data_IF_035644088113
#
_entry.id   IF_035644088113
#
_cell.length_a   1.000
_cell.length_b   1.000
_cell.length_c   1.000
_cell.angle_alpha   90.00
_cell.angle_beta   90.00
_cell.angle_gamma   90.00
#
_symmetry.space_group_name_H-M   'P 1'
#
loop_
_entity.id
_entity.type
_entity.pdbx_description
1 polymer ?
#
# COMPACT_ATOMS: atom_id res chain seq x y z
N UNK A 1 16.74 2.07 11.49
CA UNK A 1 15.55 2.00 11.39
C UNK A 1 14.36 2.24 10.24
N UNK A 2 13.61 0.90 9.96
CA UNK A 2 12.99 1.71 8.78
C UNK A 2 11.89 1.70 8.97
N UNK A 3 10.61 2.76 8.51
CA UNK A 3 9.63 2.68 8.50
C UNK A 3 8.79 1.81 6.91
N UNK A 4 7.65 1.51 7.24
CA UNK A 4 6.88 0.44 5.79
C UNK A 4 5.71 0.42 6.13
N UNK A 5 5.06 0.66 5.56
CA UNK A 5 3.33 0.89 5.46
C UNK A 5 2.97 -0.78 5.29
N UNK A 6 1.67 -1.25 5.97
CA UNK A 6 1.05 -2.39 5.91
C UNK A 6 1.50 -3.64 5.19
N UNK A 7 0.99 -3.39 4.01
CA UNK A 7 1.09 -4.46 2.42
C UNK A 7 2.74 -4.62 2.33
N UNK A 8 3.56 -3.50 2.88
CA UNK A 8 5.04 -3.79 2.54
C UNK A 8 5.81 -4.51 3.46
N UNK A 9 4.98 -4.79 4.53
CA UNK A 9 5.79 -5.52 6.05
C UNK A 9 4.88 -6.36 5.73
N UNK A 10 3.96 -6.98 5.19
CA UNK A 10 3.50 -8.38 4.78
C UNK A 10 3.89 -8.81 3.82
N UNK A 11 4.41 -8.60 2.87
CA UNK A 11 4.87 -9.09 1.54
C UNK A 11 6.26 -8.71 1.21
N UNK A 12 6.82 -7.36 1.29
CA UNK A 12 8.51 -7.31 1.11
C UNK A 12 9.34 -7.19 1.78
N UNK A 13 8.83 -7.14 2.80
CA UNK A 13 9.91 -6.53 4.11
C UNK A 13 10.31 -8.01 4.72
N UNK A 14 9.88 -9.31 4.77
CA UNK A 14 10.09 -10.35 5.41
C UNK A 14 11.21 -10.94 4.61
N UNK A 15 11.01 -10.74 3.00
CA UNK A 15 12.40 -11.12 2.31
C UNK A 15 13.43 -10.56 2.25
N UNK A 16 13.25 -9.56 1.84
CA UNK A 16 14.49 -8.29 2.64
C UNK A 16 14.87 -8.57 3.71
N UNK A 17 14.46 -8.71 5.30
CA UNK A 17 15.38 -8.92 6.51
C UNK A 17 15.41 -10.43 6.36
N UNK A 18 15.25 -11.24 5.73
CA UNK A 18 16.34 -12.63 5.40
C UNK A 18 17.32 -12.45 4.92
N UNK A 19 17.14 -11.92 3.59
CA UNK A 19 18.55 -11.32 2.72
C UNK A 19 19.80 -10.69 3.73
N UNK A 20 19.29 -9.40 4.14
CA UNK A 20 19.78 -8.79 5.06
C UNK A 20 20.22 -9.33 5.99
N UNK A 21 19.60 -10.49 6.78
CA UNK A 21 20.20 -10.86 8.05
C UNK A 21 21.67 -12.34 7.63
N UNK A 22 21.36 -12.91 6.70
CA UNK A 22 22.63 -13.26 5.78
C UNK A 22 23.71 -13.43 5.28
N UNK A 23 23.60 -11.63 4.28
CA UNK A 23 24.36 -10.88 3.85
C UNK A 23 25.14 -10.18 5.38
N UNK A 24 24.72 -9.56 6.19
CA UNK A 24 24.72 -8.59 7.38
C UNK A 24 24.59 -9.02 8.36
N UNK A 25 24.81 -9.88 9.20
CA UNK A 25 24.64 -11.10 10.28
C UNK A 25 25.15 -9.70 11.39
N UNK A 26 25.57 -8.66 11.59
CA UNK A 26 25.65 -8.04 12.63
C UNK A 26 25.01 -6.75 12.20
N UNK A 27 24.32 -6.65 11.69
CA UNK A 27 22.97 -5.80 11.30
C UNK A 27 21.35 -5.70 11.92
N UNK A 28 21.23 -4.77 13.11
CA UNK A 28 20.10 -5.32 13.63
C UNK A 28 19.08 -4.47 12.98
N UNK A 29 17.94 -4.49 12.43
CA UNK A 29 16.81 -3.70 11.34
C UNK A 29 15.69 -3.90 13.00
N UNK A 30 15.76 -2.39 13.38
CA UNK A 30 14.30 -2.10 13.93
C UNK A 30 13.01 -1.32 12.98
N UNK A 31 12.11 -2.29 12.70
CA UNK A 31 10.62 -2.14 11.91
C UNK A 31 9.67 -1.29 12.49
N UNK A 32 9.45 -0.16 12.10
CA UNK A 32 8.21 0.67 12.07
C UNK A 32 7.03 0.66 11.12
N UNK A 33 6.10 0.16 11.95
CA UNK A 33 4.71 0.38 11.01
C UNK A 33 4.32 1.01 10.71
N UNK A 34 4.03 2.22 9.55
CA UNK A 34 3.52 3.63 9.50
C UNK A 34 2.95 3.70 8.20
N UNK A 35 1.97 4.23 8.01
CA UNK A 35 1.53 4.52 6.39
C UNK A 35 2.89 6.10 5.77
N UNK A 36 2.45 6.06 4.52
CA UNK A 36 4.10 7.23 3.68
C UNK A 36 3.56 8.52 4.60
N UNK A 37 2.74 9.33 5.05
CA UNK A 37 3.17 10.48 5.73
C UNK A 37 3.46 10.59 6.99
N UNK A 38 3.25 9.59 7.73
CA UNK A 38 4.23 9.03 9.12
C UNK A 38 5.84 8.96 8.94
N UNK A 39 5.00 7.68 8.05
CA UNK A 39 6.74 6.92 7.43
C UNK A 39 7.84 8.28 7.18
N UNK A 40 7.12 9.34 6.52
CA UNK A 40 8.18 10.18 5.54
C UNK A 40 8.58 12.06 6.98
N UNK A 41 7.48 11.46 7.46
CA UNK A 41 7.79 12.15 8.83
C UNK A 41 8.77 11.94 9.74
N UNK A 42 8.58 10.75 9.86
CA UNK A 42 9.65 9.97 10.79
C UNK A 42 10.84 10.48 10.33
N UNK A 43 11.26 9.85 9.03
CA UNK A 43 12.52 9.89 8.33
C UNK A 43 12.68 11.26 8.54
N UNK A 44 12.76 12.31 7.94
CA UNK A 44 12.38 13.71 7.81
C UNK A 44 13.45 14.45 9.67
N UNK A 45 12.49 13.60 10.24
CA UNK A 45 13.13 14.14 12.36
C UNK A 45 13.69 13.14 12.71
N UNK A 46 14.56 11.67 12.05
CA UNK A 46 15.67 11.63 12.20
C UNK A 46 15.36 9.96 12.82
N UNK A 47 13.71 9.81 12.94
CA UNK A 47 13.53 8.80 14.14
C UNK A 47 13.68 7.37 13.27
N UNK A 48 13.86 7.46 11.85
CA UNK A 48 13.84 5.97 11.00
C UNK A 48 14.84 6.57 9.99
N UNK A 49 15.65 5.60 9.01
CA UNK A 49 16.50 5.87 8.52
C UNK A 49 16.23 5.85 7.46
N UNK A 50 15.19 5.03 7.35
CA UNK A 50 14.56 4.38 5.68
C UNK A 50 13.22 4.26 5.82
N UNK A 51 12.81 4.78 4.67
CA UNK A 51 10.97 4.58 4.59
C UNK A 51 10.87 3.45 2.97
N UNK A 52 9.91 2.66 3.33
CA UNK A 52 9.44 2.22 2.02
C UNK A 52 8.01 2.81 1.96
N UNK A 53 7.86 3.66 0.77
CA UNK A 53 6.40 4.76 0.73
C UNK A 53 5.88 4.18 -0.52
N UNK A 54 4.36 4.80 -0.65
CA UNK A 54 4.11 4.82 -2.02
C UNK A 54 3.27 5.88 -2.05
N UNK A 55 2.67 6.43 -3.67
CA UNK A 55 1.87 6.94 -4.45
C UNK A 55 1.44 6.32 -5.41
N UNK A 56 0.29 7.18 -5.36
CA UNK A 56 -0.82 7.13 -6.70
C UNK A 56 -0.82 7.98 -7.82
N UNK A 57 0.39 8.96 -7.27
CA UNK A 57 0.41 10.01 -8.79
C UNK A 57 1.84 10.23 -8.68
N UNK A 58 2.74 10.64 -9.71
CA UNK A 58 4.20 11.21 -9.39
C UNK A 58 4.29 12.32 -8.72
N UNK A 59 4.79 12.27 -7.19
CA UNK A 59 4.65 12.89 -6.48
C UNK A 59 5.97 12.69 -5.85
N UNK A 60 7.27 14.05 -6.11
CA UNK A 60 8.07 13.66 -5.12
C UNK A 60 8.15 13.65 -3.82
N UNK A 61 9.17 12.84 -2.98
CA UNK A 61 9.35 12.68 -1.77
C UNK A 61 9.24 14.14 -0.59
N UNK A 62 9.62 15.15 -1.30
CA UNK A 62 9.70 16.39 -1.01
C UNK A 62 10.92 16.63 -0.57
N UNK A 63 10.80 18.05 0.21
CA UNK A 63 12.32 18.77 -0.22
C UNK A 63 12.95 18.02 1.19
N UNK A 64 14.30 17.55 0.68
CA UNK A 64 15.16 17.20 2.23
C UNK A 64 15.61 15.38 2.03
N UNK A 65 14.12 15.06 1.13
CA UNK A 65 14.25 13.83 0.63
C UNK A 65 14.54 13.13 -1.00
N UNK A 66 15.23 11.89 -0.79
CA UNK A 66 15.45 10.91 -2.35
C UNK A 66 14.71 9.79 -2.34
N UNK A 67 14.34 9.64 -3.46
CA UNK A 67 13.23 8.18 -3.89
C UNK A 67 14.10 7.30 -4.79
N UNK A 68 14.13 5.82 -4.35
CA UNK A 68 14.51 5.26 -5.19
C UNK A 68 13.22 4.44 -5.52
N UNK A 69 12.63 4.39 -6.81
CA UNK A 69 11.85 3.55 -7.44
C UNK A 69 12.35 1.68 -7.17
N UNK A 70 11.22 1.54 -7.02
CA UNK A 70 11.20 -0.32 -6.19
C UNK A 70 10.56 -1.29 -7.81
N UNK A 71 9.18 -0.85 -7.81
CA UNK A 71 7.87 -1.31 -8.74
C UNK A 71 6.68 -0.89 -8.32
N UNK A 72 6.06 -0.70 -9.77
CA UNK A 72 4.55 -0.47 -9.61
C UNK A 72 3.89 -1.50 -9.07
N UNK A 73 3.07 -1.50 -8.40
CA UNK A 73 2.03 -2.02 -7.31
C UNK A 73 0.37 -2.02 -8.05
N UNK A 74 0.09 -3.00 -8.81
CA UNK A 74 -1.74 -2.99 -9.47
C UNK A 74 -2.36 -2.76 -8.24
N UNK A 75 -3.28 -1.97 -8.87
CA UNK A 75 -4.37 -2.60 -8.19
C UNK A 75 -5.74 -3.51 -8.71
N UNK A 76 -6.45 -3.80 -7.59
CA UNK A 76 -7.48 -5.09 -7.82
C UNK A 76 -8.62 -4.58 -7.38
N UNK A 77 -9.75 -4.70 -8.01
CA UNK A 77 -10.89 -4.50 -7.97
C UNK A 77 -11.34 -6.33 -7.24
N UNK A 78 -11.76 -5.84 -5.57
CA UNK A 78 -12.32 -7.19 -4.82
C UNK A 78 -13.64 -7.14 -4.51
N UNK A 79 -14.21 -8.39 -4.66
CA UNK A 79 -15.33 -8.56 -4.59
C UNK A 79 -16.09 -9.76 -4.40
N UNK A 80 -17.17 -10.00 -3.36
CA UNK A 80 -17.62 -11.42 -3.44
C UNK A 80 -17.95 -12.03 -4.78
N UNK A 81 -18.43 -13.29 -5.15
CA UNK A 81 -18.84 -13.88 -6.00
C UNK A 81 -20.31 -13.82 -6.01
N UNK A 82 -20.82 -13.20 -7.24
CA UNK A 82 -21.59 -12.64 -7.58
C UNK A 82 -21.76 -10.68 -7.55
N UNK A 83 -20.79 -10.45 -6.95
CA UNK A 83 -20.84 -8.71 -7.27
C UNK A 83 -20.60 -8.50 -8.11
N UNK A 84 -20.13 -6.92 -8.55
CA UNK A 84 -19.65 -6.08 -10.13
C UNK A 84 -18.56 -6.88 -10.35
N UNK A 85 -17.92 -7.05 -12.11
CA UNK A 85 -17.01 -7.50 -12.62
C UNK A 85 -16.12 -5.90 -13.37
N UNK A 86 -16.84 -5.29 -13.54
CA UNK A 86 -16.33 -4.18 -13.82
C UNK A 86 -16.30 -2.97 -13.11
N UNK A 87 -15.13 -1.88 -12.63
CA UNK A 87 -15.09 -0.55 -11.95
C UNK A 87 -15.93 0.06 -12.49
N UNK A 88 -16.28 0.36 -13.71
CA UNK A 88 -17.88 1.06 -14.51
C UNK A 88 -18.53 0.53 -13.70
N UNK A 89 -19.45 -0.64 -12.95
CA UNK A 89 -20.47 -0.76 -12.35
C UNK A 89 -20.49 -0.29 -11.12
N UNK A 90 -19.64 0.19 -10.67
CA UNK A 90 -18.80 0.90 -8.98
C UNK A 90 -20.50 1.73 -8.43
N UNK A 91 -21.25 2.11 -8.83
CA UNK A 91 -22.38 2.77 -8.71
C UNK A 91 -23.17 2.10 -8.08
N UNK A 92 -23.53 0.90 -8.42
CA UNK A 92 -23.87 -0.78 -8.20
C UNK A 92 -23.93 -1.23 -6.30
N UNK A 93 -22.67 -0.86 -6.00
CA UNK A 93 -22.36 -1.64 -4.95
C UNK A 93 -21.63 -0.59 -3.54
N UNK A 94 -21.64 -1.03 -2.28
CA UNK A 94 -21.25 0.01 -1.89
C UNK A 94 -19.52 -0.03 -1.65
N UNK A 95 -18.78 0.35 -1.09
CA UNK A 95 -17.30 -0.02 -0.49
C UNK A 95 -16.75 0.07 0.79
N UNK A 96 -15.81 -1.12 0.75
CA UNK A 96 -15.34 -0.97 2.05
C UNK A 96 -13.54 -0.56 1.38
N UNK A 97 -13.46 0.78 2.49
CA UNK A 97 -12.14 1.66 2.30
C UNK A 97 -10.85 0.85 3.21
N UNK A 98 -9.73 1.25 2.55
CA UNK A 98 -8.62 1.04 3.35
C UNK A 98 -8.14 2.47 4.22
N UNK A 99 -6.71 3.03 4.34
CA UNK A 99 -6.43 3.95 5.02
C UNK A 99 -7.03 5.28 3.60
N UNK A 100 -6.60 6.50 4.32
CA UNK A 100 -7.05 7.60 3.99
C UNK A 100 -6.33 7.91 2.55
N UNK A 101 -4.87 7.36 2.13
CA UNK A 101 -4.66 7.76 0.60
C UNK A 101 -5.65 6.85 0.22
N UNK A 102 -5.87 5.46 0.43
CA UNK A 102 -6.66 4.61 -0.37
C UNK A 102 -8.08 5.33 -0.31
N UNK A 103 -8.64 5.53 0.60
CA UNK A 103 -9.93 6.20 0.04
C UNK A 103 -10.33 7.67 -0.95
N UNK A 104 -8.91 8.44 -1.18
CA UNK A 104 -8.68 9.38 -2.40
C UNK A 104 -8.80 8.27 -3.71
N UNK A 105 -7.86 7.73 -3.80
CA UNK A 105 -7.54 6.71 -4.67
C UNK A 105 -8.69 6.12 -5.28
N UNK A 106 -9.64 5.61 -4.23
CA UNK A 106 -10.89 4.74 -4.46
C UNK A 106 -11.90 6.25 -4.89
N UNK A 107 -11.76 7.27 -4.88
CA UNK A 107 -12.65 8.55 -5.43
C UNK A 107 -12.60 8.69 -6.60
N UNK A 108 -10.88 8.93 -6.75
CA UNK A 108 -10.48 9.24 -7.77
C UNK A 108 -10.86 8.35 -9.29
N UNK A 109 -10.67 7.13 -8.79
CA UNK A 109 -11.06 6.17 -10.09
C UNK A 109 -12.32 5.97 -10.03
N UNK A 110 -13.24 5.97 -9.23
CA UNK A 110 -14.78 6.52 -9.27
C UNK A 110 -15.21 7.04 -10.25
N UNK A 111 -14.43 8.50 -9.87
CA UNK A 111 -14.68 10.05 -10.11
C UNK A 111 -14.36 9.96 -12.08
N UNK A 112 -13.36 8.90 -12.34
CA UNK A 112 -12.49 8.57 -13.68
C UNK A 112 -13.85 7.64 -14.46
N UNK A 113 -14.41 6.85 -13.56
CA UNK A 113 -15.42 5.90 -14.05
C UNK A 113 -16.83 6.38 -13.82
N UNK A 114 -17.27 7.75 -13.41
CA UNK A 114 -18.84 8.19 -13.96
C UNK A 114 -19.30 7.80 -12.07
N UNK A 115 -18.43 7.38 -11.19
CA UNK A 115 -19.50 7.32 -9.89
C UNK A 115 -18.85 7.69 -8.95
N UNK A 116 -19.40 8.03 -7.72
CA UNK A 116 -19.08 8.49 -6.63
C UNK A 116 -19.09 7.64 -5.08
N UNK A 117 -18.25 6.81 -4.94
CA UNK A 117 -17.98 5.75 -4.36
C UNK A 117 -18.83 6.06 -2.74
N UNK A 118 -19.77 5.03 -2.32
CA UNK A 118 -20.97 5.07 -1.37
C UNK A 118 -19.74 4.10 0.01
N UNK A 119 -19.20 4.72 0.88
CA UNK A 119 -18.23 3.78 1.66
C UNK A 119 -19.33 3.19 2.94
N UNK A 120 -19.38 1.81 2.97
CA UNK A 120 -19.85 1.45 3.78
C UNK A 120 -19.25 0.81 4.78
N UNK A 121 -17.63 0.89 5.20
CA UNK A 121 -16.81 0.60 5.96
C UNK A 121 -15.46 0.99 5.69
N UNK A 122 -14.16 1.09 6.74
CA UNK A 122 -13.03 1.54 6.56
C UNK A 122 -12.46 0.85 7.50
N UNK A 123 -11.24 -0.48 6.84
CA UNK A 123 -10.25 -0.68 7.41
C UNK A 123 -8.77 -0.78 7.39
N UNK A 124 -8.07 -0.17 8.09
CA UNK A 124 -6.36 -0.78 7.56
C UNK A 124 -6.03 -2.19 7.43
N UNK A 125 -6.70 -3.01 8.05
CA UNK A 125 -6.82 -4.63 7.93
C UNK A 125 -7.17 -5.24 6.71
N UNK A 126 -6.12 -5.51 6.25
CA UNK A 126 -6.70 -6.21 4.35
C UNK A 126 -7.38 -7.36 4.51
N UNK A 127 -6.86 -8.08 5.71
CA UNK A 127 -7.64 -9.18 6.53
C UNK A 127 -9.18 -9.00 6.63
N UNK A 128 -9.46 -8.02 7.39
CA UNK A 128 -10.69 -7.21 8.07
C UNK A 128 -11.29 -7.09 6.53
N UNK A 129 -10.72 -6.30 5.58
CA UNK A 129 -11.37 -5.52 4.37
C UNK A 129 -11.84 -7.18 3.66
N UNK A 130 -10.93 -8.35 3.30
CA UNK A 130 -11.52 -9.09 2.41
C UNK A 130 -12.47 -10.61 2.92
N UNK A 131 -12.34 -10.37 4.20
CA UNK A 131 -13.44 -10.83 5.03
C UNK A 131 -14.92 -10.48 4.86
N UNK A 132 -14.77 -9.01 5.35
CA UNK A 132 -16.05 -8.14 4.90
C UNK A 132 -16.83 -8.16 3.10
N UNK A 133 -15.81 -8.25 2.41
CA UNK A 133 -15.81 -8.14 0.64
C UNK A 133 -16.69 -9.44 0.94
N UNK A 134 -15.94 -10.55 1.48
CA UNK A 134 -16.58 -11.75 1.29
C UNK A 134 -17.85 -11.78 1.52
N UNK A 135 -18.33 -11.17 2.85
CA UNK A 135 -19.25 -11.53 3.45
C UNK A 135 -20.69 -10.46 2.74
N UNK A 136 -20.13 -9.63 1.44
CA UNK A 136 -20.75 -9.20 0.58
C UNK A 136 -21.04 -7.78 1.10
N UNK A 137 -20.80 -7.46 2.17
CA UNK A 137 -20.84 -6.29 2.90
C UNK A 137 -20.21 -4.80 1.58
N UNK A 138 -19.26 -4.97 0.46
CA UNK A 138 -19.16 -4.50 -0.45
C UNK A 138 -18.04 -4.87 -1.46
N UNK A 139 -17.66 -3.63 -2.43
CA UNK A 139 -16.69 -4.60 -2.94
C UNK A 139 -15.38 -3.26 -2.29
N UNK A 140 -13.80 -3.60 -2.84
CA UNK A 140 -13.09 -3.16 -2.32
C UNK A 140 -11.75 -2.70 -3.50
N UNK A 141 -10.73 -1.96 -3.50
CA UNK A 141 -9.71 -1.76 -4.52
C UNK A 141 -8.67 -2.25 -3.38
N UNK A 142 -8.17 -3.05 -3.67
CA UNK A 142 -6.96 -3.82 -2.86
C UNK A 142 -5.67 -3.60 -4.08
N UNK A 143 -4.36 -3.27 -2.94
CA UNK A 143 -2.97 -3.47 -4.33
C UNK A 143 -2.66 -4.92 -4.07
N UNK A 144 -1.59 -5.53 -5.12
CA UNK A 144 -1.39 -6.64 -5.29
C UNK A 144 -0.59 -7.16 -4.14
N UNK A 145 0.13 -6.31 -3.84
CA UNK A 145 0.98 -6.90 -2.57
C UNK A 145 0.26 -6.99 -1.31
N UNK A 146 -0.60 -6.57 -0.56
CA UNK A 146 -1.84 -7.49 0.03
C UNK A 146 -2.52 -8.73 -0.44
N UNK A 147 -2.73 -8.57 -1.57
CA UNK A 147 -3.53 -10.11 -2.25
C UNK A 147 -2.68 -11.02 -2.35
N UNK A 148 -0.85 -10.75 -2.50
CA UNK A 148 -0.22 -11.51 -2.07
C UNK A 148 0.68 -11.91 -0.56
N UNK A 149 0.45 -11.04 0.32
CA UNK A 149 0.45 -12.00 1.66
C UNK A 149 -0.56 -12.81 2.39
N UNK A 150 -1.93 -12.24 1.56
CA UNK A 150 -3.08 -12.72 2.03
C UNK A 150 -4.68 -12.23 0.95
N UNK A 151 -4.91 -13.94 0.61
CA UNK A 151 -5.86 -13.82 -0.05
C UNK A 151 -7.34 -14.69 0.27
N UNK A 152 -8.10 -13.91 0.66
CA UNK A 152 -9.62 -14.69 1.47
C UNK A 152 -9.70 -15.69 0.10
N UNK A 153 -10.23 -16.97 0.43
CA UNK A 153 -11.06 -17.51 -0.30
C UNK A 153 -12.45 -17.18 -0.95
N UNK A 154 -13.35 -16.23 -0.24
CA UNK A 154 -14.31 -16.42 -0.72
C UNK A 154 -14.38 -14.74 -1.60
N UNK A 155 -13.39 -13.87 -1.83
CA UNK A 155 -12.77 -13.08 -2.90
C UNK A 155 -12.82 -13.41 -3.91
N UNK A 156 -13.45 -12.76 -5.37
CA UNK A 156 -12.67 -12.41 -6.55
C UNK A 156 -12.12 -11.12 -7.00
N UNK A 157 -11.05 -11.27 -7.57
CA UNK A 157 -10.20 -10.38 -7.97
C UNK A 157 -9.85 -10.13 -9.06
N UNK A 158 -9.74 -8.93 -9.65
CA UNK A 158 -9.18 -8.44 -10.72
C UNK A 158 -8.85 -7.22 -11.42
N UNK A 159 -7.46 -7.44 -11.88
CA UNK A 159 -6.59 -6.65 -11.60
C UNK A 159 -7.22 -5.04 -12.49
N UNK A 160 -7.01 -3.70 -12.62
CA UNK A 160 -7.56 -2.71 -12.86
C UNK A 160 -6.23 -2.49 -13.77
N UNK A 161 -6.12 -2.29 -15.36
CA UNK A 161 -5.13 -2.47 -16.13
C UNK A 161 -4.32 -1.11 -16.18
N UNK A 162 -5.02 0.07 -15.02
CA UNK A 162 -4.63 1.39 -15.19
C UNK A 162 -3.89 2.01 -14.06
N UNK A 163 -4.75 1.22 -13.40
CA UNK A 163 -4.69 1.93 -11.81
C UNK A 163 -3.39 0.92 -10.82
N UNK A 164 -2.36 1.49 -10.70
CA UNK A 164 -1.46 1.13 -9.96
C UNK A 164 -0.49 2.34 -8.94
N UNK A 165 -0.34 1.72 -7.59
CA UNK A 165 0.60 2.71 -7.27
C UNK A 165 1.89 2.57 -7.24
N UNK A 166 3.23 3.74 -7.39
CA UNK A 166 3.95 3.38 -7.44
C UNK A 166 5.00 3.31 -5.69
N UNK A 167 5.70 2.46 -5.59
CA UNK A 167 6.47 1.81 -4.76
C UNK A 167 8.39 1.58 -4.27
N UNK A 168 8.18 2.66 -3.50
CA UNK A 168 9.36 3.55 -3.45
C UNK A 168 10.32 3.39 -2.33
N UNK A 169 11.67 3.52 -2.44
CA UNK A 169 12.36 3.06 -0.71
C UNK A 169 13.19 5.37 -1.05
N UNK A 170 12.58 5.26 0.32
CA UNK A 170 13.27 6.82 0.71
C UNK A 170 13.61 7.19 1.32
N UNK A 171 14.69 8.15 1.51
CA UNK A 171 15.90 8.23 2.30
C UNK A 171 16.24 9.71 2.56
N UNK A 172 16.95 10.27 3.37
CA UNK A 172 17.57 11.59 3.24
C UNK A 172 18.49 11.78 2.31
N UNK A 173 18.05 13.33 1.93
CA UNK A 173 19.21 13.48 0.90
C UNK A 173 20.62 14.52 1.51
N UNK A 174 20.61 14.31 2.67
CA UNK A 174 22.11 14.15 4.01
C UNK A 174 23.18 13.61 3.70
N UNK A 175 23.68 14.34 3.78
CA UNK A 175 25.38 12.98 4.11
C UNK A 175 25.91 13.71 5.36
N UNK A 176 26.33 12.72 6.33
CA UNK A 176 27.06 11.65 5.74
C UNK A 176 25.49 10.61 5.94
N UNK A 177 25.25 9.61 5.56
CA UNK A 177 24.29 7.92 5.78
C UNK A 177 24.52 6.98 6.60
N UNK A 178 24.06 6.30 7.70
CA UNK A 178 24.46 5.32 8.02
C UNK A 178 25.10 4.11 6.73
N UNK A 179 26.41 3.61 7.09
CA UNK A 179 27.25 2.93 6.37
C UNK A 179 25.93 1.96 5.57
N UNK A 180 24.64 1.17 6.36
CA UNK A 180 24.03 0.63 5.94
C UNK A 180 23.02 0.92 5.22
N UNK A 181 22.79 2.01 5.19
CA UNK A 181 21.64 2.85 3.59
C UNK A 181 22.20 2.77 2.32
N UNK A 182 23.68 3.15 2.06
CA UNK A 182 24.33 2.75 1.17
C UNK A 182 24.76 1.89 0.43
#
# INVERSE_FOLDING_TARGET
>A
RLAAFPSAVASLVPGVLDVVGRQYPGLEVELVDAEPPEALDALRRGRVDAALSFSYIDDDAGEGLESVHLLDDVLYLVTHPGGITRIADGAQCRWVTGCARCREELIAVGRANGFTPETAYASDDYVAVQALVAAGVGAALLPGMALSAYRHEGVQVRPLAREQRRVEVVTRAERPRPLAID
#
